data_IF_796354941984
#
_entry.id   IF_796354941984
#
_cell.length_a   1.000
_cell.length_b   1.000
_cell.length_c   1.000
_cell.angle_alpha   90.00
_cell.angle_beta   90.00
_cell.angle_gamma   90.00
#
_symmetry.space_group_name_H-M   'P 1'
#
loop_
_entity.id
_entity.type
_entity.pdbx_description
1 polymer ?
#
# COMPACT_ATOMS: atom_id res chain seq x y z
N UNK A 1 -9.66 -9.17 -26.91
CA UNK A 1 -9.55 -10.35 -26.17
C UNK A 1 -8.15 -10.77 -25.76
N UNK A 2 -7.64 -10.03 -24.47
CA UNK A 2 -6.09 -10.62 -24.16
C UNK A 2 -6.62 -10.44 -22.80
N UNK A 3 -6.74 -11.78 -22.20
CA UNK A 3 -5.62 -12.18 -21.07
C UNK A 3 -5.85 -12.19 -19.59
N UNK A 4 -6.65 -12.60 -18.95
CA UNK A 4 -6.61 -12.98 -18.05
C UNK A 4 -5.40 -13.51 -17.55
N UNK A 5 -4.36 -12.71 -16.68
CA UNK A 5 -3.07 -13.45 -16.17
C UNK A 5 -3.44 -12.84 -14.73
N UNK A 6 -2.92 -14.72 -14.40
CA UNK A 6 -3.10 -14.96 -13.06
C UNK A 6 -2.52 -14.18 -11.69
N UNK A 7 -3.37 -13.65 -11.11
CA UNK A 7 -2.90 -12.57 -9.80
C UNK A 7 -2.88 -13.98 -9.01
N UNK A 8 -2.22 -14.63 -9.19
CA UNK A 8 -1.98 -16.20 -7.89
C UNK A 8 -1.17 -14.98 -6.89
N UNK A 9 -1.50 -14.41 -5.88
CA UNK A 9 -1.35 -13.99 -4.68
C UNK A 9 0.19 -14.94 -4.57
N UNK A 10 1.18 -13.90 -4.19
CA UNK A 10 2.40 -14.37 -3.70
C UNK A 10 2.42 -14.64 -2.01
N UNK A 11 1.86 -15.37 -1.68
CA UNK A 11 1.83 -16.17 -0.49
C UNK A 11 3.11 -17.52 -0.61
N UNK A 12 4.08 -16.90 -0.40
CA UNK A 12 4.98 -17.69 -0.01
C UNK A 12 4.91 -19.16 0.99
N UNK A 13 4.21 -18.75 2.22
CA UNK A 13 4.23 -19.24 3.42
C UNK A 13 2.81 -19.51 3.80
N UNK A 14 2.14 -20.25 4.74
CA UNK A 14 1.16 -20.03 5.32
C UNK A 14 0.55 -18.65 5.73
N UNK A 15 -0.50 -18.67 5.73
CA UNK A 15 -1.56 -17.19 5.50
C UNK A 15 -1.72 -16.92 6.94
N UNK A 16 -1.42 -15.81 7.53
CA UNK A 16 -1.71 -15.66 9.11
C UNK A 16 -3.05 -16.34 9.35
N UNK A 17 -3.48 -16.85 10.59
CA UNK A 17 -4.46 -17.09 11.12
C UNK A 17 -5.50 -16.60 11.08
N UNK A 18 -5.63 -14.93 11.60
CA UNK A 18 -6.53 -14.38 10.97
C UNK A 18 -6.68 -13.66 9.37
N UNK A 19 -6.29 -13.97 8.58
CA UNK A 19 -6.48 -14.01 7.19
C UNK A 19 -7.01 -15.02 6.78
N UNK A 20 -6.86 -16.10 7.34
CA UNK A 20 -7.03 -17.62 7.02
C UNK A 20 -8.61 -17.29 7.40
N UNK A 21 -9.09 -17.42 8.68
CA UNK A 21 -10.48 -17.43 9.09
C UNK A 21 -11.07 -16.17 8.49
N UNK A 22 -10.84 -15.05 8.11
CA UNK A 22 -11.63 -14.05 7.29
C UNK A 22 -11.55 -14.72 5.73
N UNK A 23 -11.32 -15.63 5.38
CA UNK A 23 -11.36 -15.87 3.95
C UNK A 23 -12.02 -16.86 4.00
N UNK A 24 -12.73 -17.42 5.00
CA UNK A 24 -13.43 -18.76 5.21
C UNK A 24 -14.75 -17.85 5.96
N UNK A 25 -15.11 -16.51 6.26
CA UNK A 25 -16.05 -15.60 6.66
C UNK A 25 -16.92 -14.33 5.64
N UNK A 26 -18.07 -13.94 5.78
CA UNK A 26 -18.38 -13.06 5.03
C UNK A 26 -17.26 -11.49 5.91
N UNK A 27 -16.57 -11.36 6.65
CA UNK A 27 -15.73 -10.52 7.65
C UNK A 27 -15.04 -9.78 6.86
N UNK A 28 -15.36 -8.44 6.12
CA UNK A 28 -13.76 -7.86 4.93
C UNK A 28 -12.98 -6.79 5.97
N UNK A 29 -12.95 -7.03 7.22
CA UNK A 29 -12.44 -6.18 8.40
C UNK A 29 -12.00 -7.30 9.40
N UNK A 30 -10.42 -7.19 9.71
CA UNK A 30 -9.91 -8.16 11.11
C UNK A 30 -8.82 -7.16 11.29
N UNK A 31 -8.29 -7.74 12.36
CA UNK A 31 -6.91 -7.21 13.10
C UNK A 31 -5.61 -8.04 13.26
N UNK A 32 -4.50 -7.92 12.55
CA UNK A 32 -3.40 -8.84 12.55
C UNK A 32 -2.67 -8.17 13.63
N UNK A 33 -1.70 -8.94 14.16
CA UNK A 33 -0.80 -7.61 14.91
C UNK A 33 0.54 -9.65 14.56
N UNK A 34 1.86 -8.68 15.25
CA UNK A 34 3.56 -8.98 14.33
C UNK A 34 4.33 -8.24 13.37
N UNK A 35 4.66 -8.60 12.84
CA UNK A 35 6.06 -7.85 12.27
C UNK A 35 6.34 -8.07 10.88
N UNK A 36 6.66 -6.68 10.01
CA UNK A 36 7.22 -6.62 9.14
C UNK A 36 8.46 -7.32 8.61
N UNK A 37 8.50 -8.36 8.04
CA UNK A 37 9.09 -9.11 7.10
C UNK A 37 10.43 -8.48 6.31
N UNK A 38 9.58 -7.74 5.33
CA UNK A 38 9.94 -6.92 4.25
C UNK A 38 9.40 -5.94 3.42
N UNK A 39 9.82 -5.32 2.86
CA UNK A 39 9.14 -4.05 1.95
C UNK A 39 9.65 -4.27 0.59
N UNK A 40 8.55 -4.16 -0.29
CA UNK A 40 9.00 -4.44 -1.74
C UNK A 40 9.19 -3.26 -2.34
N UNK A 41 10.92 -3.77 -2.67
CA UNK A 41 11.25 -1.98 -3.43
C UNK A 41 11.48 -1.58 -4.70
N UNK A 42 10.69 -2.88 -5.09
CA UNK A 42 10.63 -3.24 -6.91
C UNK A 42 9.22 -2.33 -7.16
N UNK A 43 8.24 -2.02 -6.43
CA UNK A 43 6.73 -0.72 -6.61
C UNK A 43 7.30 0.62 -5.93
N UNK A 44 6.30 1.14 -6.76
CA UNK A 44 6.05 2.70 -6.98
C UNK A 44 6.06 2.80 -4.99
N UNK A 45 6.29 3.31 -4.30
CA UNK A 45 6.39 3.48 -3.06
C UNK A 45 5.10 5.04 -3.04
N UNK A 46 4.93 5.32 -3.82
CA UNK A 46 3.73 6.83 -4.15
C UNK A 46 3.11 6.66 -5.38
N UNK A 47 2.01 7.47 -5.53
CA UNK A 47 0.97 7.37 -7.00
C UNK A 47 0.81 8.92 -6.66
N UNK A 48 0.51 9.79 -7.52
CA UNK A 48 -0.30 10.79 -7.98
C UNK A 48 -1.84 10.57 -8.12
N UNK A 49 -2.95 11.13 -6.87
CA UNK A 49 -3.93 10.59 -6.68
C UNK A 49 -4.61 11.87 -6.79
N UNK A 50 -6.31 11.73 -6.98
CA UNK A 50 -7.33 12.39 -6.99
C UNK A 50 -7.28 13.36 -5.75
N UNK A 51 -7.69 14.58 -6.25
CA UNK A 51 -8.09 15.42 -4.59
C UNK A 51 -9.35 14.45 -4.36
N UNK A 52 -10.58 14.96 -5.00
CA UNK A 52 -11.60 14.65 -4.56
C UNK A 52 -12.18 13.13 -4.28
N UNK A 53 -11.80 11.73 -5.05
CA UNK A 53 -11.81 10.42 -4.99
C UNK A 53 -10.84 9.43 -4.55
N UNK A 54 -9.45 9.75 -4.08
CA UNK A 54 -8.58 9.59 -3.94
C UNK A 54 -8.04 8.47 -4.84
N UNK A 55 -8.77 8.12 -6.39
CA UNK A 55 -8.15 7.20 -6.74
C UNK A 55 -7.07 7.83 -8.08
N UNK A 56 -6.15 6.80 -8.42
CA UNK A 56 -4.65 6.99 -8.88
C UNK A 56 -5.23 7.75 -10.05
N UNK A 57 -4.60 9.09 -10.87
CA UNK A 57 -4.29 9.54 -11.67
C UNK A 57 -3.01 9.47 -12.22
N UNK A 58 -2.98 9.71 -13.58
CA UNK A 58 -1.80 10.21 -14.23
C UNK A 58 -1.13 11.01 -14.82
N UNK A 59 -0.01 11.92 -15.37
CA UNK A 59 0.72 12.98 -16.08
C UNK A 59 0.45 12.65 -17.69
N UNK A 60 -0.13 13.33 -18.08
CA UNK A 60 -0.72 13.18 -19.68
C UNK A 60 0.88 14.49 -19.68
N UNK A 61 0.98 14.36 -21.37
CA UNK A 61 1.69 15.38 -22.02
C UNK A 61 1.70 16.93 -21.98
N UNK A 62 0.51 17.08 -21.20
CA UNK A 62 0.23 18.63 -21.35
C UNK A 62 -0.39 18.51 -19.52
N UNK A 63 0.60 17.93 -18.59
CA UNK A 63 0.03 17.90 -17.27
C UNK A 63 -1.00 16.89 -16.79
N UNK A 64 -1.59 17.24 -15.43
CA UNK A 64 -2.39 16.12 -15.00
C UNK A 64 -3.28 16.30 -15.47
N UNK A 65 -4.05 15.00 -15.75
CA UNK A 65 -5.25 14.73 -16.58
C UNK A 65 -6.51 14.40 -15.44
N UNK A 66 -7.76 14.78 -16.06
CA UNK A 66 -8.77 14.88 -15.69
C UNK A 66 -9.27 13.23 -14.75
N UNK A 67 -9.56 12.82 -13.87
CA UNK A 67 -9.72 11.56 -13.34
C UNK A 67 -10.49 10.50 -14.33
N UNK A 68 -10.48 9.94 -14.30
CA UNK A 68 -11.12 9.17 -15.45
C UNK A 68 -12.30 8.39 -14.17
N UNK A 69 -12.36 8.32 -13.05
CA UNK A 69 -13.36 7.68 -12.04
C UNK A 69 -14.51 8.81 -11.69
N UNK A 70 -13.88 10.28 -11.86
CA UNK A 70 -15.21 11.80 -11.23
C UNK A 70 -15.13 12.11 -12.16
N UNK A 71 -14.31 12.67 -13.30
CA UNK A 71 -14.22 13.64 -14.26
C UNK A 71 -13.39 14.44 -13.29
N UNK A 72 -12.97 15.08 -12.16
CA UNK A 72 -12.43 16.05 -11.79
C UNK A 72 -10.94 16.46 -12.53
N UNK A 73 -10.98 17.65 -12.37
CA UNK A 73 -9.48 18.23 -13.43
C UNK A 73 -8.81 18.63 -11.93
N UNK A 74 -7.15 17.55 -12.74
CA UNK A 74 -6.68 17.17 -11.67
C UNK A 74 -4.99 18.47 -12.27
N UNK A 75 -5.03 19.84 -11.48
CA UNK A 75 -3.80 20.56 -12.05
C UNK A 75 -2.60 20.10 -11.18
N UNK A 76 -2.28 19.77 -9.70
CA UNK A 76 -1.19 19.40 -9.62
C UNK A 76 -1.47 17.77 -9.03
N UNK A 77 -2.53 17.27 -8.72
CA UNK A 77 -2.73 16.06 -8.28
C UNK A 77 -2.01 15.71 -6.61
N UNK A 78 -2.11 15.23 -6.16
CA UNK A 78 -2.04 14.67 -4.51
C UNK A 78 -1.04 13.53 -4.35
N UNK A 79 0.06 13.48 -3.93
CA UNK A 79 0.91 12.30 -3.84
C UNK A 79 0.66 11.46 -2.50
N UNK A 80 0.17 10.28 -2.46
CA UNK A 80 -0.37 9.25 -1.49
C UNK A 80 0.61 8.03 -1.53
N UNK A 81 0.94 7.76 -0.66
CA UNK A 81 2.19 6.47 0.01
C UNK A 81 1.11 5.18 -1.09
N UNK A 82 1.90 4.48 -1.23
CA UNK A 82 1.61 3.37 -1.87
C UNK A 82 2.60 1.94 -1.46
N UNK A 83 2.78 2.50 -0.16
CA UNK A 83 3.83 1.05 0.41
C UNK A 83 3.22 -0.42 0.51
N UNK A 84 4.37 -1.50 -0.22
CA UNK A 84 3.78 -2.96 0.36
C UNK A 84 4.65 -3.37 1.30
N UNK A 85 4.38 -4.23 1.96
CA UNK A 85 5.38 -5.05 3.27
C UNK A 85 4.98 -6.44 3.55
N UNK A 86 6.00 -7.14 4.03
CA UNK A 86 5.45 -8.40 3.98
C UNK A 86 5.37 -8.41 5.62
N UNK A 87 4.32 -8.63 5.80
CA UNK A 87 3.67 -8.92 6.80
C UNK A 87 3.89 -10.52 7.38
N UNK A 88 4.22 -10.71 8.94
CA UNK A 88 4.64 -12.02 9.69
C UNK A 88 3.84 -12.32 10.74
N UNK A 89 2.95 -13.04 10.94
CA UNK A 89 2.62 -13.82 12.45
C UNK A 89 2.97 -14.87 12.88
N UNK A 90 2.84 -15.81 13.71
CA UNK A 90 3.18 -17.00 14.15
C UNK A 90 3.03 -17.93 13.50
N UNK A 91 1.68 -17.56 12.74
CA UNK A 91 1.27 -18.99 11.72
C UNK A 91 1.26 -18.72 10.31
N UNK A 92 2.00 -17.47 10.27
CA UNK A 92 2.77 -17.70 8.39
C UNK A 92 2.83 -16.12 8.29
N UNK A 93 2.84 -15.61 7.01
CA UNK A 93 3.43 -14.59 5.78
C UNK A 93 2.25 -14.32 5.27
N UNK A 94 2.24 -12.57 4.66
CA UNK A 94 1.36 -11.98 3.65
C UNK A 94 1.96 -10.86 3.40
N UNK A 95 1.40 -10.69 1.93
CA UNK A 95 1.48 -8.92 1.54
C UNK A 95 0.80 -8.30 1.80
N UNK A 96 1.22 -6.77 2.74
CA UNK A 96 -0.05 -6.20 2.67
C UNK A 96 0.13 -4.89 1.73
N UNK A 97 -0.55 -4.28 1.48
CA UNK A 97 -1.05 -2.96 1.26
C UNK A 97 -0.98 -1.78 1.82
N UNK A 98 0.01 -0.92 2.72
CA UNK A 98 0.01 -0.08 3.35
C UNK A 98 -0.82 1.36 2.96
N UNK A 99 -2.06 1.75 3.18
CA UNK A 99 -3.04 2.95 2.93
C UNK A 99 -2.15 3.77 3.01
N UNK A 100 -2.37 5.13 2.17
CA UNK A 100 -1.51 6.56 2.63
C UNK A 100 -1.62 6.60 4.05
N UNK A 101 -2.26 7.12 4.97
CA UNK A 101 -2.32 7.04 6.26
C UNK A 101 -2.07 6.02 6.96
N UNK A 102 -1.91 4.88 7.05
CA UNK A 102 -1.21 3.89 7.64
C UNK A 102 0.31 3.89 7.25
N UNK A 103 0.44 3.93 5.81
CA UNK A 103 2.24 4.25 5.99
C UNK A 103 3.08 6.18 6.28
N UNK A 104 1.77 6.86 6.05
CA UNK A 104 2.44 7.91 7.21
C UNK A 104 2.60 7.77 8.37
N UNK A 105 1.79 7.19 9.00
CA UNK A 105 1.98 6.87 10.70
C UNK A 105 3.17 6.22 10.77
N UNK A 106 3.04 5.06 10.25
CA UNK A 106 4.43 3.95 10.27
C UNK A 106 5.81 4.79 10.14
N UNK A 107 5.87 5.32 8.67
CA UNK A 107 7.01 6.00 8.37
C UNK A 107 7.15 7.41 9.19
N UNK A 108 6.06 8.06 9.69
CA UNK A 108 6.39 9.34 10.16
C UNK A 108 6.90 10.96 9.77
N UNK A 109 6.62 10.23 8.63
CA UNK A 109 6.91 11.53 7.31
C UNK A 109 5.96 11.55 6.62
N UNK A 110 5.34 12.59 5.89
CA UNK A 110 4.46 13.17 4.76
C UNK A 110 5.20 12.61 3.89
N UNK A 111 4.32 12.08 2.54
CA UNK A 111 4.89 11.33 0.99
C UNK A 111 5.28 12.40 0.36
N UNK A 112 4.50 13.72 0.58
CA UNK A 112 5.15 14.90 0.06
C UNK A 112 6.61 15.19 0.35
N UNK A 113 6.78 15.35 1.69
CA UNK A 113 8.22 15.32 1.91
C UNK A 113 9.41 14.33 1.29
N UNK A 114 9.05 13.27 1.38
CA UNK A 114 10.07 12.14 0.90
C UNK A 114 10.23 12.51 -0.33
N UNK A 115 9.14 12.77 -1.31
CA UNK A 115 9.14 13.03 -2.99
C UNK A 115 9.88 14.18 -3.18
N UNK A 116 9.55 15.63 -1.90
CA UNK A 116 10.53 16.62 -2.09
C UNK A 116 12.31 16.26 -2.16
N UNK A 117 12.33 15.29 -1.51
CA UNK A 117 13.75 14.92 -1.31
C UNK A 117 14.42 14.42 -1.99
N UNK A 118 13.66 13.41 -2.75
CA UNK A 118 14.05 12.67 -4.03
C UNK A 118 14.14 12.60 -4.88
N UNK A 119 13.55 13.62 -5.22
CA UNK A 119 12.70 14.31 -6.84
C UNK A 119 11.36 13.39 -6.76
N UNK A 120 10.38 13.78 -7.78
CA UNK A 120 9.45 13.10 -8.19
C UNK A 120 9.53 12.28 -9.72
N UNK A 121 10.45 11.93 -9.99
CA UNK A 121 11.47 10.81 -10.97
C UNK A 121 11.29 9.43 -9.67
N UNK A 122 12.09 9.93 -8.61
CA UNK A 122 12.16 8.91 -8.10
C UNK A 122 10.68 8.23 -7.55
N UNK A 123 10.50 6.91 -7.81
CA UNK A 123 9.92 6.12 -7.68
C UNK A 123 9.98 4.73 -6.50
N UNK A 124 11.40 4.59 -6.16
CA UNK A 124 11.71 3.69 -5.30
C UNK A 124 11.58 4.13 -3.90
N UNK A 125 10.96 3.39 -2.92
CA UNK A 125 11.15 3.75 -1.59
C UNK A 125 12.76 4.05 -0.73
N UNK A 126 13.12 4.96 -0.56
CA UNK A 126 14.26 5.25 0.17
C UNK A 126 14.69 4.12 0.68
N UNK A 127 16.14 3.80 0.73
CA UNK A 127 16.51 2.53 1.11
C UNK A 127 16.28 2.78 2.73
N UNK A 128 16.85 4.14 3.48
CA UNK A 128 16.60 4.10 4.85
C UNK A 128 15.53 3.72 5.62
N UNK A 129 14.15 4.36 4.94
CA UNK A 129 12.97 4.09 5.15
C UNK A 129 12.47 2.55 4.98
N UNK A 130 13.16 1.86 4.26
CA UNK A 130 12.30 0.45 3.70
C UNK A 130 13.37 -0.25 5.20
N UNK A 131 14.89 0.00 5.47
CA UNK A 131 15.27 -0.72 6.21
C UNK A 131 15.14 -0.16 8.25
N UNK A 132 14.38 1.28 7.90
CA UNK A 132 13.44 1.69 9.53
C UNK A 132 12.33 0.39 9.55
N UNK A 133 11.45 0.58 8.57
CA UNK A 133 10.21 -0.50 8.69
C UNK A 133 10.78 -1.82 8.83
N UNK A 134 11.31 -2.71 8.38
CA UNK A 134 12.51 -3.56 8.35
C UNK A 134 11.97 -4.56 9.91
N UNK A 135 11.39 -5.18 10.71
CA UNK A 135 11.55 -5.61 11.54
C UNK A 135 10.57 -5.12 12.77
N UNK A 136 9.81 -4.00 12.38
CA UNK A 136 8.91 -3.13 13.13
C UNK A 136 7.89 -4.17 13.71
N UNK A 137 7.42 -4.12 14.73
CA UNK A 137 6.08 -4.79 15.38
C UNK A 137 4.86 -3.53 15.16
N UNK A 138 3.83 -4.20 14.50
CA UNK A 138 2.60 -3.51 14.53
C UNK A 138 1.23 -4.12 15.01
N UNK A 139 0.23 -3.41 15.12
CA UNK A 139 -1.04 -3.90 14.45
C UNK A 139 -1.70 -3.06 13.53
N UNK A 140 -1.97 -4.23 12.34
CA UNK A 140 -2.87 -3.37 11.50
C UNK A 140 -4.64 -3.90 11.24
N UNK A 141 -5.30 -2.97 11.01
CA UNK A 141 -6.21 -2.92 10.79
C UNK A 141 -6.25 -3.35 9.85
N UNK A 142 -6.94 -4.62 8.83
CA UNK A 142 -7.12 -4.81 6.95
C UNK A 142 -7.99 -4.99 6.94
N UNK A 143 -8.37 -4.68 5.73
CA UNK A 143 -9.67 -4.94 4.99
C UNK A 143 -9.47 -5.28 3.94
N UNK A 144 -9.86 -6.71 3.41
CA UNK A 144 -9.92 -7.42 2.74
C UNK A 144 -10.73 -6.94 1.60
N UNK A 145 -9.92 -6.40 0.43
CA UNK A 145 -11.12 -6.27 -1.19
C UNK A 145 -10.80 -7.52 -1.76
N UNK A 146 -11.35 -7.39 -2.67
CA UNK A 146 -11.35 -9.06 -4.21
C UNK A 146 -10.12 -9.06 -4.77
N UNK A 147 -9.35 -7.76 -4.93
CA UNK A 147 -7.72 -7.84 -5.43
C UNK A 147 -6.69 -7.83 -4.41
N UNK A 148 -6.67 -7.54 -3.09
CA UNK A 148 -5.23 -7.28 -2.76
C UNK A 148 -6.18 -7.04 -0.73
N UNK A 149 -5.32 -7.47 0.07
CA UNK A 149 -5.29 -7.26 1.74
C UNK A 149 -4.95 -5.89 1.70
N UNK A 150 -5.62 -5.03 2.30
CA UNK A 150 -4.83 -3.47 2.44
C UNK A 150 -5.09 -3.13 3.94
N UNK A 151 -3.66 -2.66 4.74
CA UNK A 151 -3.48 -2.60 5.54
C UNK A 151 -3.86 -0.80 6.16
N UNK A 152 -5.33 0.11 6.60
CA UNK A 152 -5.81 0.46 6.43
C UNK A 152 -5.36 1.62 7.84
N UNK A 153 -5.18 1.06 8.94
CA UNK A 153 -4.75 1.23 10.22
C UNK A 153 -3.71 0.61 11.17
N UNK A 154 -3.13 1.97 11.44
CA UNK A 154 -1.86 0.57 12.45
C UNK A 154 -2.12 1.38 14.08
N UNK A 155 -1.84 0.97 14.83
CA UNK A 155 -1.53 0.77 16.38
C UNK A 155 -0.03 0.41 16.27
N UNK A 156 1.06 1.52 16.42
CA UNK A 156 2.73 1.34 16.74
C UNK A 156 2.79 1.01 18.54
#
# INVERSE_FOLDING_TARGET
MMSSTQNSKRYSKSLPSELLKCSQSNKRRFWLHGRINAVDREKDFWQLSCLMCARRVWRGEEGLRTCVHCGHVNHNGIYRYSVEVEFADESGTAWLVLSHEASTRLIGLSVDYVVALQGDAVMRLPDWIAEDLQGREAVFEVVRTAEEDVAVFVLV
#
